data_IF_450725156813
#
_entry.id   IF_450725156813
#
_cell.length_a   1.000
_cell.length_b   1.000
_cell.length_c   1.000
_cell.angle_alpha   90.00
_cell.angle_beta   90.00
_cell.angle_gamma   90.00
#
_symmetry.space_group_name_H-M   'P 1'
#
loop_
_entity.id
_entity.type
_entity.pdbx_description
1 polymer ?
#
# COMPACT_ATOMS: atom_id res chain seq x y z
N UNK A 1 53.81 -16.72 20.08
CA UNK A 1 52.67 -16.30 19.85
C UNK A 1 52.55 -15.08 19.03
N UNK A 2 52.26 -14.81 17.96
CA UNK A 2 52.60 -13.43 17.28
C UNK A 2 51.60 -12.26 17.76
N UNK A 3 52.33 -11.59 18.37
CA UNK A 3 51.34 -10.33 18.98
C UNK A 3 50.77 -9.49 17.80
N UNK A 4 49.46 -9.45 18.23
CA UNK A 4 48.72 -8.35 16.77
C UNK A 4 48.91 -6.85 17.26
N UNK A 5 49.29 -6.33 16.36
CA UNK A 5 49.83 -4.98 16.03
C UNK A 5 49.01 -4.03 16.80
N UNK A 6 49.42 -3.11 17.79
CA UNK A 6 48.49 -2.08 18.89
C UNK A 6 47.59 -1.13 18.30
N UNK A 7 47.75 -0.99 16.83
CA UNK A 7 46.25 -0.47 16.07
C UNK A 7 45.09 -1.12 15.98
N UNK A 8 44.99 -2.01 16.07
CA UNK A 8 43.51 -2.74 16.51
C UNK A 8 42.55 -2.31 17.53
N UNK A 9 43.17 -2.21 18.78
CA UNK A 9 43.17 -2.23 20.05
C UNK A 9 42.84 -0.88 20.82
N UNK A 10 42.35 0.63 19.66
CA UNK A 10 42.15 1.51 19.91
C UNK A 10 40.60 2.38 19.84
N UNK A 11 40.38 1.35 18.60
CA UNK A 11 38.86 1.05 18.02
C UNK A 11 37.84 1.53 19.08
N UNK A 12 37.04 2.37 19.83
CA UNK A 12 36.14 2.26 20.64
C UNK A 12 35.48 1.43 19.66
N UNK A 13 34.83 0.25 19.86
CA UNK A 13 33.36 -0.56 19.53
C UNK A 13 32.04 -0.07 20.35
N UNK A 14 31.24 0.16 19.52
CA UNK A 14 29.74 0.83 19.83
C UNK A 14 28.65 -0.52 19.47
N UNK A 15 28.59 -1.15 20.43
CA UNK A 15 27.89 -2.68 20.20
C UNK A 15 26.35 -2.03 20.93
N UNK A 16 25.68 -0.54 20.38
CA UNK A 16 24.78 -0.43 20.94
C UNK A 16 23.40 0.35 20.36
N UNK A 17 22.89 0.34 19.96
CA UNK A 17 21.89 1.36 18.86
C UNK A 17 21.62 3.03 19.42
N UNK A 18 21.66 3.72 18.54
CA UNK A 18 21.27 5.14 18.92
C UNK A 18 20.26 5.83 18.38
N UNK A 19 19.42 6.48 18.71
CA UNK A 19 18.08 7.18 17.87
C UNK A 19 19.00 8.60 17.27
N UNK A 20 18.64 8.48 15.98
CA UNK A 20 18.81 10.35 15.10
C UNK A 20 17.68 10.56 14.72
N UNK A 21 18.06 11.97 13.60
CA UNK A 21 17.46 12.70 12.67
C UNK A 21 17.28 12.23 11.36
N UNK A 22 16.73 12.56 11.16
CA UNK A 22 17.08 12.47 9.55
C UNK A 22 17.33 13.72 8.81
N UNK A 23 18.07 13.90 8.15
CA UNK A 23 18.74 15.34 8.07
C UNK A 23 18.42 15.38 6.23
N UNK A 24 18.71 14.50 5.31
CA UNK A 24 18.39 14.31 3.97
C UNK A 24 18.09 12.81 3.54
N UNK A 25 16.86 12.70 2.49
CA UNK A 25 16.43 11.73 2.05
C UNK A 25 16.45 11.96 0.20
N UNK A 26 16.73 12.54 -0.36
CA UNK A 26 17.14 13.31 -1.35
C UNK A 26 18.45 13.74 -1.75
N UNK A 27 18.93 12.84 -3.50
CA UNK A 27 20.11 13.12 -3.99
C UNK A 27 20.92 11.98 -3.54
N UNK A 28 20.26 10.64 -3.58
CA UNK A 28 20.66 9.08 -3.71
C UNK A 28 19.86 8.27 -4.22
N UNK A 29 20.15 7.63 -5.33
CA UNK A 29 19.16 6.69 -5.90
C UNK A 29 19.22 5.43 -5.50
N UNK A 30 20.16 4.74 -4.15
CA UNK A 30 20.16 3.82 -3.53
C UNK A 30 18.44 3.44 -2.24
N UNK A 31 18.18 4.94 -1.71
CA UNK A 31 17.29 5.08 -1.24
C UNK A 31 17.66 5.12 0.46
N UNK A 32 19.58 5.94 0.35
CA UNK A 32 20.32 5.94 1.74
C UNK A 32 19.61 7.12 2.07
N UNK A 33 19.94 7.76 3.48
CA UNK A 33 19.62 8.80 4.52
C UNK A 33 20.98 9.21 5.12
N UNK A 34 20.89 10.62 4.80
CA UNK A 34 21.80 11.18 6.01
C UNK A 34 20.97 11.18 7.68
N UNK A 35 21.69 11.31 8.56
CA UNK A 35 21.27 11.23 9.98
C UNK A 35 22.01 12.26 11.05
N UNK A 36 21.08 13.11 11.55
CA UNK A 36 22.29 13.80 12.58
C UNK A 36 21.95 12.91 14.11
N UNK A 37 22.97 12.71 14.91
CA UNK A 37 23.02 11.78 16.14
C UNK A 37 22.80 12.65 16.75
N UNK A 38 22.13 12.79 17.97
CA UNK A 38 21.38 13.93 19.12
C UNK A 38 22.61 13.77 20.34
N UNK A 39 23.31 12.66 20.54
CA UNK A 39 24.66 12.21 21.36
C UNK A 39 25.92 13.05 21.07
N UNK A 40 25.86 13.11 19.65
CA UNK A 40 27.43 12.98 19.01
C UNK A 40 27.57 14.59 18.72
N UNK A 41 28.92 15.41 19.48
CA UNK A 41 28.84 16.21 18.82
C UNK A 41 28.05 17.42 19.24
N UNK A 42 27.41 17.34 20.04
CA UNK A 42 26.15 18.56 20.24
C UNK A 42 24.98 18.54 19.76
N UNK A 43 25.27 17.50 18.72
CA UNK A 43 23.94 17.19 17.62
C UNK A 43 24.58 17.97 16.00
N UNK A 44 25.90 18.12 16.31
CA UNK A 44 26.18 18.94 15.01
C UNK A 44 26.84 17.77 13.56
N UNK A 45 27.52 16.58 14.26
CA UNK A 45 27.80 15.78 13.20
C UNK A 45 26.89 15.19 12.61
N UNK A 46 26.59 15.01 11.53
CA UNK A 46 26.35 14.13 10.06
C UNK A 46 26.61 13.40 9.35
N UNK A 47 25.84 12.35 9.54
CA UNK A 47 26.76 10.84 8.75
C UNK A 47 26.75 11.05 7.74
N UNK A 48 27.67 9.90 6.61
CA UNK A 48 27.51 10.02 5.70
C UNK A 48 25.90 9.69 5.03
N UNK A 49 25.96 9.07 3.77
CA UNK A 49 24.80 8.38 3.15
C UNK A 49 24.58 6.92 3.46
N UNK A 50 23.91 6.80 4.46
CA UNK A 50 23.45 5.03 5.20
C UNK A 50 22.80 4.43 4.75
N UNK A 51 22.44 3.08 5.10
CA UNK A 51 22.11 2.40 4.14
C UNK A 51 20.33 1.88 5.07
N UNK A 52 19.24 1.78 4.61
CA UNK A 52 18.23 1.41 5.25
C UNK A 52 17.57 0.11 5.39
N UNK A 53 17.67 -0.70 6.56
CA UNK A 53 16.74 -1.70 6.73
C UNK A 53 15.67 -1.91 5.55
N UNK A 54 15.17 -2.68 4.98
CA UNK A 54 14.06 -2.85 3.98
C UNK A 54 13.66 -4.29 4.52
N UNK A 55 12.14 -4.08 3.98
CA UNK A 55 11.30 -5.56 4.89
C UNK A 55 11.36 -6.54 3.54
N UNK A 56 11.63 -6.11 2.22
CA UNK A 56 12.30 -7.28 1.48
C UNK A 56 12.83 -6.64 0.78
N UNK A 57 14.09 -6.76 0.12
CA UNK A 57 14.65 -6.37 -1.13
C UNK A 57 15.51 -6.87 -2.24
N UNK A 58 16.08 -6.85 -3.13
CA UNK A 58 16.51 -7.90 -4.38
C UNK A 58 16.37 -6.55 -5.43
N UNK A 59 17.25 -7.19 -6.25
CA UNK A 59 17.55 -6.54 -7.84
C UNK A 59 16.20 -6.10 -8.52
N UNK A 60 15.77 -5.00 -8.46
CA UNK A 60 14.47 -4.15 -9.47
C UNK A 60 13.30 -5.01 -8.65
N UNK A 61 13.03 -5.39 -7.31
CA UNK A 61 12.27 -6.04 -6.43
C UNK A 61 12.09 -5.39 -5.31
N UNK A 62 11.34 -5.59 -4.34
CA UNK A 62 11.43 -5.18 -2.78
C UNK A 62 9.92 -4.40 -2.27
N UNK A 63 10.46 -3.68 -0.87
CA UNK A 63 9.81 -2.57 -0.63
C UNK A 63 10.55 -1.80 -0.52
N UNK A 64 10.00 -0.13 -0.65
CA UNK A 64 11.44 1.06 -0.77
C UNK A 64 10.47 1.83 0.59
N UNK A 65 10.44 2.03 1.57
CA UNK A 65 10.39 2.96 2.77
C UNK A 65 11.39 3.74 2.96
N UNK A 66 11.85 4.69 2.71
CA UNK A 66 13.06 5.83 2.96
C UNK A 66 12.15 6.60 4.20
N UNK A 67 12.88 6.93 5.07
CA UNK A 67 12.36 7.81 6.07
C UNK A 67 12.01 9.28 5.89
N UNK A 68 11.67 10.13 6.13
CA UNK A 68 11.90 11.41 5.74
C UNK A 68 12.46 12.44 6.50
N UNK A 69 12.67 13.32 5.69
CA UNK A 69 13.24 14.53 6.63
C UNK A 69 12.76 15.19 7.81
N UNK A 70 13.49 14.96 8.94
CA UNK A 70 13.20 15.12 10.60
C UNK A 70 12.53 13.98 11.46
N UNK A 71 12.25 12.66 10.47
CA UNK A 71 11.72 11.99 11.10
C UNK A 71 13.38 11.13 12.09
N UNK A 72 12.35 10.12 13.29
CA UNK A 72 13.78 10.10 14.01
C UNK A 72 13.55 8.29 13.67
N UNK A 73 14.52 7.75 13.38
CA UNK A 73 15.45 6.48 13.12
C UNK A 73 16.78 6.32 14.56
N UNK A 74 16.18 4.67 14.25
CA UNK A 74 17.28 3.76 15.13
C UNK A 74 18.36 3.29 14.18
N UNK A 75 19.57 3.88 15.03
CA UNK A 75 20.76 3.18 13.98
C UNK A 75 21.52 2.44 14.58
N UNK A 76 22.57 1.69 14.03
CA UNK A 76 22.75 0.61 14.20
C UNK A 76 24.32 0.21 13.97
N UNK A 77 25.36 0.22 14.58
CA UNK A 77 27.03 0.15 13.62
C UNK A 77 27.61 -0.96 13.37
N UNK A 78 27.74 -1.34 12.40
CA UNK A 78 28.43 -2.70 11.86
C UNK A 78 29.19 -3.22 12.85
N UNK A 79 29.62 -4.38 13.46
CA UNK A 79 30.45 -4.92 14.19
C UNK A 79 30.95 -4.03 15.71
N UNK A 80 29.78 -2.84 15.83
CA UNK A 80 30.38 -1.40 16.58
C UNK A 80 31.13 -0.48 16.48
N UNK A 81 31.18 -0.61 14.44
CA UNK A 81 32.32 0.63 14.00
C UNK A 81 31.15 1.86 13.34
N UNK A 82 31.19 2.47 14.30
CA UNK A 82 30.36 3.91 14.05
C UNK A 82 30.70 4.80 12.39
N UNK A 83 31.91 4.48 12.01
CA UNK A 83 31.89 4.73 10.61
C UNK A 83 31.38 3.78 9.66
N UNK A 84 30.74 2.39 10.11
CA UNK A 84 29.59 1.59 9.09
C UNK A 84 28.31 1.72 10.26
N UNK A 85 27.47 3.17 9.64
CA UNK A 85 26.13 3.23 10.63
C UNK A 85 24.78 2.30 9.35
N UNK A 86 24.05 1.85 10.37
CA UNK A 86 22.91 1.37 9.22
C UNK A 86 21.75 1.86 9.89
N UNK A 87 20.43 2.20 9.12
CA UNK A 87 19.39 2.49 9.79
C UNK A 87 18.70 1.20 10.06
N UNK A 88 17.81 0.76 11.15
CA UNK A 88 17.43 -0.18 11.53
C UNK A 88 15.76 0.12 11.11
N UNK A 89 15.23 0.62 11.52
CA UNK A 89 14.02 1.86 10.86
C UNK A 89 13.57 3.33 11.16
N UNK A 90 12.18 3.63 11.16
CA UNK A 90 11.59 4.86 12.16
C UNK A 90 11.08 4.67 12.88
N UNK A 91 11.36 5.33 14.19
CA UNK A 91 10.44 5.59 15.39
C UNK A 91 9.58 6.66 15.52
N UNK A 92 8.12 6.45 16.48
CA UNK A 92 7.23 7.38 16.86
C UNK A 92 8.39 7.71 17.98
N UNK A 93 7.73 9.02 18.52
CA UNK A 93 8.43 9.73 19.61
C UNK A 93 6.96 10.52 20.56
N UNK A 94 7.22 11.44 21.23
CA UNK A 94 6.59 12.16 22.16
C UNK A 94 5.62 13.37 21.00
N UNK A 95 6.17 13.44 20.02
CA UNK A 95 5.91 14.54 19.32
C UNK A 95 5.29 14.08 17.37
N UNK A 96 6.23 13.04 17.47
CA UNK A 96 5.47 11.89 16.48
C UNK A 96 4.92 10.47 16.63
N UNK A 97 4.04 10.81 16.51
CA UNK A 97 2.51 9.36 16.85
C UNK A 97 2.38 8.98 15.96
N UNK A 98 2.11 7.64 16.44
CA UNK A 98 1.64 6.51 15.19
C UNK A 98 0.94 6.91 14.70
N UNK A 99 0.13 6.58 13.63
CA UNK A 99 -1.38 7.10 12.69
C UNK A 99 -2.81 6.54 13.69
N UNK A 100 -2.19 5.24 14.37
CA UNK A 100 -3.39 4.90 14.84
C UNK A 100 -2.39 4.17 16.53
N UNK A 101 -3.21 4.18 17.05
CA UNK A 101 -2.67 3.80 18.87
C UNK A 101 -3.48 2.66 19.07
N UNK A 102 -2.99 1.36 19.76
CA UNK A 102 -3.69 0.48 20.32
C UNK A 102 -4.33 1.09 21.76
N UNK A 103 -5.39 1.34 21.50
CA UNK A 103 -6.29 2.04 22.76
C UNK A 103 -7.40 1.65 22.75
N UNK A 104 -8.10 1.24 23.93
CA UNK A 104 -9.27 0.84 24.29
C UNK A 104 -9.93 -0.49 23.60
N UNK A 105 -9.25 -1.00 23.47
CA UNK A 105 -9.09 -2.69 22.67
C UNK A 105 -9.33 -2.77 21.29
N UNK A 106 -9.27 -1.33 20.62
CA UNK A 106 -9.22 -1.37 19.32
C UNK A 106 -7.97 -1.67 18.48
N UNK A 107 -8.12 -3.16 17.76
CA UNK A 107 -6.51 -3.38 17.70
C UNK A 107 -6.62 -2.95 16.20
N UNK A 108 -5.66 -1.80 15.30
CA UNK A 108 -5.85 -1.06 14.34
C UNK A 108 -4.24 -1.66 13.68
N UNK A 109 -4.16 -2.26 12.49
CA UNK A 109 -2.91 -2.37 11.44
C UNK A 109 -2.91 -1.70 10.54
N UNK A 110 -2.36 -0.69 10.22
CA UNK A 110 -1.83 -0.05 9.15
C UNK A 110 -0.35 0.55 8.25
N UNK A 111 -0.54 0.71 7.10
CA UNK A 111 0.48 1.68 6.49
C UNK A 111 0.08 2.52 5.91
N UNK A 112 0.41 4.01 6.62
CA UNK A 112 0.12 5.34 5.40
C UNK A 112 0.93 6.11 5.54
N UNK A 113 0.89 6.54 4.34
CA UNK A 113 1.72 7.51 3.90
C UNK A 113 1.99 8.68 3.98
N UNK A 114 2.93 9.62 4.23
CA UNK A 114 2.41 11.00 4.52
C UNK A 114 1.76 12.09 4.16
N UNK A 115 1.25 11.64 2.57
CA UNK A 115 0.45 12.46 1.78
C UNK A 115 -1.28 11.80 2.47
N UNK A 116 -1.09 10.15 3.11
CA UNK A 116 -2.64 10.24 3.87
C UNK A 116 -2.66 8.82 2.96
N UNK A 117 -2.45 8.25 1.61
CA UNK A 117 -2.76 6.98 1.54
C UNK A 117 -2.71 5.95 2.14
N UNK A 118 -3.40 4.71 2.54
CA UNK A 118 -2.96 4.08 3.31
C UNK A 118 -4.24 2.79 2.96
N UNK A 119 -3.52 1.63 3.60
CA UNK A 119 -4.19 0.38 3.79
C UNK A 119 -4.19 0.42 5.02
N UNK A 120 -5.14 -0.18 5.73
CA UNK A 120 -6.15 -0.46 7.08
C UNK A 120 -6.46 -2.02 6.98
N UNK A 121 -6.19 -2.49 8.59
CA UNK A 121 -6.40 -3.82 9.15
C UNK A 121 -7.22 -3.24 9.78
N UNK A 122 -8.79 -3.72 10.60
CA UNK A 122 -9.24 -3.65 11.61
C UNK A 122 -9.96 -4.72 12.10
N UNK A 123 -9.46 -5.26 13.19
CA UNK A 123 -10.20 -6.18 14.03
C UNK A 123 -10.78 -6.42 14.24
N UNK A 124 -11.31 -5.07 14.74
CA UNK A 124 -12.88 -4.68 15.86
C UNK A 124 -13.74 -4.49 14.37
N UNK A 125 -13.65 -3.97 13.23
CA UNK A 125 -15.00 -3.82 12.42
C UNK A 125 -14.75 -4.93 11.96
N UNK A 126 -13.69 -6.00 11.58
CA UNK A 126 -13.23 -7.29 10.71
C UNK A 126 -13.44 -6.71 9.61
N UNK A 127 -12.51 -5.28 9.00
CA UNK A 127 -12.27 -5.03 7.90
C UNK A 127 -11.15 -4.77 7.60
N UNK A 128 -10.80 -4.75 5.99
CA UNK A 128 -9.75 -4.56 5.02
C UNK A 128 -10.13 -3.15 4.25
N UNK A 129 -9.55 -1.84 4.62
CA UNK A 129 -9.83 -0.93 4.14
C UNK A 129 -8.18 -0.24 3.16
N UNK A 130 -8.49 -0.25 1.56
CA UNK A 130 -7.55 0.59 1.32
C UNK A 130 -8.36 2.03 0.47
N UNK A 131 -7.41 2.80 0.91
CA UNK A 131 -8.17 4.32 1.01
C UNK A 131 -6.98 5.46 0.47
N UNK A 132 -7.01 6.62 -0.40
CA UNK A 132 -6.52 7.53 -0.62
C UNK A 132 -6.62 8.85 0.35
N UNK A 133 -5.82 9.73 0.55
CA UNK A 133 -5.99 10.44 0.88
C UNK A 133 -7.59 11.81 0.63
N UNK A 134 -7.53 11.76 -0.92
CA UNK A 134 -8.85 12.41 -1.45
C UNK A 134 -9.84 11.45 -1.49
N UNK A 135 -10.05 10.15 -0.39
CA UNK A 135 -11.25 9.80 -0.20
C UNK A 135 -12.17 8.92 -0.89
N UNK A 136 -11.07 8.07 -1.89
CA UNK A 136 -11.30 7.07 -2.71
C UNK A 136 -11.22 5.80 -2.04
N UNK A 137 -11.62 4.74 -1.65
CA UNK A 137 -12.02 3.56 -0.90
C UNK A 137 -12.32 2.35 -1.61
N UNK A 138 -11.58 1.33 -1.39
CA UNK A 138 -11.95 -0.10 -1.47
C UNK A 138 -12.19 -0.87 -0.31
N UNK A 139 -13.20 -0.92 0.53
CA UNK A 139 -13.75 -2.07 1.25
C UNK A 139 -13.61 -3.28 1.70
N UNK A 140 -13.25 -4.66 2.23
CA UNK A 140 -13.46 -5.65 2.17
C UNK A 140 -13.99 -6.23 3.42
N UNK A 141 -15.01 -6.67 3.73
CA UNK A 141 -15.55 -6.83 5.22
C UNK A 141 -15.45 -8.36 5.23
N UNK A 142 -15.55 -9.25 6.00
CA UNK A 142 -15.56 -10.56 6.70
C UNK A 142 -17.10 -10.93 6.28
N UNK A 143 -18.01 -10.18 6.70
CA UNK A 143 -19.37 -10.26 6.14
C UNK A 143 -18.91 -11.30 4.68
N UNK A 144 -18.30 -10.69 3.96
CA UNK A 144 -18.44 -10.85 2.29
C UNK A 144 -18.69 -10.00 1.25
N UNK A 145 -18.99 -8.43 2.04
CA UNK A 145 -19.67 -7.57 1.62
C UNK A 145 -18.52 -6.58 0.73
N UNK A 146 -18.10 -6.36 -0.44
CA UNK A 146 -17.12 -5.46 -0.89
C UNK A 146 -17.40 -4.21 -1.23
N UNK A 147 -17.33 -3.10 -1.29
CA UNK A 147 -17.65 -1.85 -1.79
C UNK A 147 -16.29 -1.02 -2.25
N UNK A 148 -16.68 -0.38 -3.07
CA UNK A 148 -15.93 0.49 -4.04
C UNK A 148 -16.64 2.19 -3.62
N UNK A 149 -16.21 3.01 -3.52
CA UNK A 149 -16.66 4.53 -2.88
C UNK A 149 -15.31 5.52 -3.95
N UNK A 150 -15.87 6.14 -5.58
CA UNK A 150 -14.77 7.10 -5.76
C UNK A 150 -16.04 8.09 -6.81
N UNK A 151 -15.27 9.30 -7.30
CA UNK A 151 -15.79 9.86 -8.10
C UNK A 151 -16.18 9.43 -9.20
N UNK A 152 -15.51 8.64 -9.93
CA UNK A 152 -15.46 7.67 -11.63
C UNK A 152 -14.49 6.16 -11.23
N UNK A 153 -15.58 4.94 -11.52
CA UNK A 153 -14.71 3.22 -11.56
C UNK A 153 -14.70 3.70 -12.73
N UNK A 154 -13.88 3.05 -13.35
CA UNK A 154 -13.26 2.54 -14.95
C UNK A 154 -12.47 1.39 -14.79
N UNK A 155 -13.59 0.41 -15.56
CA UNK A 155 -12.86 -1.15 -15.55
C UNK A 155 -12.32 -1.69 -16.62
N UNK A 156 -11.25 -1.62 -17.10
CA UNK A 156 -10.75 -1.76 -19.02
C UNK A 156 -10.05 -3.22 -18.08
N UNK A 157 -10.67 -3.97 -19.51
CA UNK A 157 -10.50 -5.66 -19.58
C UNK A 157 -10.67 -5.78 -21.04
N UNK A 158 -9.95 -6.98 -21.55
CA UNK A 158 -10.72 -7.16 -22.98
C UNK A 158 -12.09 -7.99 -22.55
N UNK A 159 -12.22 -8.70 -21.92
CA UNK A 159 -13.29 -9.46 -21.02
C UNK A 159 -13.96 -8.94 -19.83
N UNK A 160 -14.98 -8.69 -19.28
CA UNK A 160 -15.61 -8.30 -17.97
C UNK A 160 -16.82 -9.21 -17.66
N UNK A 161 -17.25 -9.88 -16.74
CA UNK A 161 -17.85 -11.19 -16.19
C UNK A 161 -18.36 -10.24 -14.89
N UNK A 162 -19.41 -9.52 -14.96
CA UNK A 162 -20.11 -9.19 -13.69
C UNK A 162 -21.47 -9.81 -13.17
N UNK A 163 -21.50 -10.31 -12.05
CA UNK A 163 -22.68 -10.88 -11.61
C UNK A 163 -23.07 -12.21 -12.14
N UNK A 164 -21.83 -12.91 -12.90
CA UNK A 164 -21.84 -14.70 -12.78
C UNK A 164 -22.15 -15.11 -11.91
N UNK A 165 -23.81 -15.38 -11.88
CA UNK A 165 -24.15 -16.51 -11.20
C UNK A 165 -24.82 -15.58 -9.96
N UNK A 166 -25.48 -14.32 -10.07
CA UNK A 166 -26.16 -13.37 -9.23
C UNK A 166 -27.82 -13.83 -9.71
N UNK A 167 -28.75 -13.63 -8.48
CA UNK A 167 -30.20 -13.57 -8.90
C UNK A 167 -30.62 -12.70 -10.05
N UNK A 168 -29.95 -11.50 -10.07
CA UNK A 168 -29.77 -9.86 -10.89
C UNK A 168 -28.79 -9.95 -11.45
N UNK A 169 -28.11 -10.36 -12.65
CA UNK A 169 -27.36 -10.13 -13.90
C UNK A 169 -26.96 -8.51 -14.25
N UNK A 170 -25.79 -8.50 -14.60
CA UNK A 170 -25.78 -6.39 -15.17
C UNK A 170 -25.95 -7.08 -16.30
N UNK A 171 -27.02 -6.21 -16.79
CA UNK A 171 -27.01 -6.37 -18.28
C UNK A 171 -26.18 -5.23 -19.01
N UNK A 172 -24.95 -5.55 -19.82
CA UNK A 172 -24.05 -4.99 -20.48
C UNK A 172 -25.05 -4.68 -22.32
N UNK A 173 -24.39 -3.20 -22.73
CA UNK A 173 -25.20 -2.65 -24.03
C UNK A 173 -25.26 -3.58 -24.73
N UNK A 174 -24.73 -3.82 -24.99
CA UNK A 174 -24.54 -5.24 -26.90
C UNK A 174 -25.42 -6.41 -26.54
N UNK A 175 -25.37 -6.70 -24.85
CA UNK A 175 -26.63 -8.00 -24.86
C UNK A 175 -27.70 -7.48 -24.78
N UNK A 176 -27.83 -6.29 -24.27
CA UNK A 176 -29.49 -5.40 -24.49
C UNK A 176 -29.68 -5.70 -25.91
N UNK A 177 -28.40 -4.45 -26.77
CA UNK A 177 -28.35 -4.65 -28.11
C UNK A 177 -29.44 -5.61 -28.81
N UNK A 178 -28.49 -6.68 -28.63
CA UNK A 178 -28.94 -8.10 -29.32
C UNK A 178 -30.48 -8.83 -28.74
N UNK A 179 -30.61 -8.78 -27.26
CA UNK A 179 -31.88 -9.02 -26.72
C UNK A 179 -33.51 -7.70 -27.55
N UNK A 180 -32.69 -6.64 -27.79
CA UNK A 180 -34.03 -5.76 -28.31
C UNK A 180 -34.25 -6.10 -29.76
N UNK A 181 -33.08 -6.34 -30.89
CA UNK A 181 -33.58 -6.66 -32.37
C UNK A 181 -34.08 -7.67 -32.54
N UNK A 182 -33.69 -8.51 -31.68
CA UNK A 182 -34.34 -10.08 -31.45
C UNK A 182 -36.41 -9.66 -31.31
N UNK A 183 -36.13 -8.91 -30.85
CA UNK A 183 -37.79 -8.27 -30.13
C UNK A 183 -38.38 -7.62 -31.41
N UNK A 184 -38.11 -6.86 -31.90
CA UNK A 184 -38.23 -6.03 -33.13
C UNK A 184 -38.78 -6.29 -34.12
N UNK A 185 -40.07 -5.82 -34.35
CA UNK A 185 -40.30 -6.41 -36.03
C UNK A 185 -40.31 -5.32 -37.00
N UNK A 186 -39.71 -5.88 -38.28
CA UNK A 186 -39.41 -4.97 -39.15
C UNK A 186 -40.27 -4.40 -39.77
N UNK A 187 -41.47 -4.97 -39.95
CA UNK A 187 -42.78 -4.23 -40.45
C UNK A 187 -44.03 -3.08 -39.64
N UNK A 188 -44.37 -2.73 -40.97
CA UNK A 188 -45.93 -2.25 -39.50
C UNK A 188 -46.78 -2.97 -39.57
N UNK A 189 -46.86 -4.46 -40.03
CA UNK A 189 -47.47 -4.82 -40.11
C UNK A 189 -48.51 -5.78 -38.72
N UNK A 190 -49.99 -5.10 -38.77
CA UNK A 190 -50.64 -5.50 -37.64
C UNK A 190 -50.74 -6.36 -36.48
N UNK A 191 -50.88 -6.26 -35.57
CA UNK A 191 -50.44 -7.01 -33.98
C UNK A 191 -50.45 -8.61 -34.15
N UNK A 192 -48.64 -8.85 -34.25
CA UNK A 192 -48.72 -10.22 -33.85
C UNK A 192 -49.19 -10.86 -32.42
N UNK A 193 -50.11 -11.55 -31.98
CA UNK A 193 -49.54 -11.84 -30.39
C UNK A 193 -49.07 -11.73 -29.56
N UNK A 194 -49.18 -11.62 -28.50
CA UNK A 194 -47.88 -10.78 -27.79
C UNK A 194 -46.83 -11.92 -27.71
N UNK A 195 -45.47 -10.80 -27.94
CA UNK A 195 -44.28 -11.85 -27.77
C UNK A 195 -43.68 -12.71 -26.92
N UNK A 196 -43.81 -13.75 -26.89
CA UNK A 196 -42.65 -14.66 -25.84
C UNK A 196 -41.96 -13.68 -25.17
N UNK A 197 -42.44 -13.22 -24.00
CA UNK A 197 -41.17 -12.11 -23.12
C UNK A 197 -39.76 -13.14 -23.13
N UNK A 198 -38.28 -12.52 -23.39
CA UNK A 198 -37.22 -12.58 -23.44
C UNK A 198 -37.08 -13.40 -21.82
N UNK A 199 -36.66 -14.71 -21.54
CA UNK A 199 -36.49 -14.89 -20.50
C UNK A 199 -35.45 -14.65 -20.00
N UNK A 200 -35.10 -13.74 -18.55
CA UNK A 200 -33.46 -13.25 -18.01
C UNK A 200 -32.50 -14.19 -18.18
N UNK A 201 -32.51 -15.79 -18.25
CA UNK A 201 -31.14 -16.09 -19.24
C UNK A 201 -30.98 -15.99 -20.34
N UNK A 202 -31.68 -15.12 -21.14
CA UNK A 202 -31.16 -13.86 -22.62
C UNK A 202 -30.30 -13.15 -22.26
N UNK A 203 -30.44 -12.56 -20.69
CA UNK A 203 -29.61 -11.37 -20.44
C UNK A 203 -28.57 -11.90 -19.86
N UNK A 204 -28.19 -12.75 -19.52
CA UNK A 204 -26.89 -13.18 -18.36
C UNK A 204 -25.87 -13.74 -19.15
N UNK A 205 -26.26 -14.43 -20.61
CA UNK A 205 -24.92 -14.65 -20.86
C UNK A 205 -23.52 -14.32 -21.46
N UNK A 206 -22.47 -14.40 -20.15
CA UNK A 206 -21.04 -14.11 -20.27
C UNK A 206 -20.64 -13.31 -21.89
N UNK A 207 -20.69 -12.27 -21.35
CA UNK A 207 -20.49 -11.44 -22.79
C UNK A 207 -18.96 -10.91 -22.53
N UNK A 208 -18.57 -11.98 -23.27
CA UNK A 208 -16.80 -11.66 -23.97
C UNK A 208 -17.08 -10.43 -24.99
N UNK A 209 -16.57 -9.66 -24.96
CA UNK A 209 -16.24 -8.48 -25.54
C UNK A 209 -14.61 -8.72 -26.00
N UNK A 210 -14.48 -9.15 -27.47
CA UNK A 210 -13.44 -9.19 -28.37
C UNK A 210 -12.97 -7.69 -28.38
#
# INVERSE_FOLDING_TARGET
MTAMPRAMATDQRFYGVAPAEVVANDGDDEGRVRVKYYWLDGGASISPWIRVSQLYAGAGYGSVFVPEVGDEVLVAFFQGDMRQPYVLGGLYNGKKKPPVAHKDGVDRKIIRTKAGHRILFDDHEKEITISTASGATVVLKDSGEITLEAKTVTVKASDIDLGGGSTEPVVLGNALLQAFVQHTHPAPGGATGPASPLPPSVLAKKVKAT
#
